data_IF_217556695554
#
_entry.id   IF_217556695554
#
_cell.length_a   1.000
_cell.length_b   1.000
_cell.length_c   1.000
_cell.angle_alpha   90.00
_cell.angle_beta   90.00
_cell.angle_gamma   90.00
#
_symmetry.space_group_name_H-M   'P 1'
#
loop_
_entity.id
_entity.type
_entity.pdbx_description
1 polymer ?
#
# COMPACT_ATOMS: atom_id res chain seq x y z
N UNK A 1 -10.07 -20.22 15.65
CA UNK A 1 -10.64 -18.72 15.02
C UNK A 1 -8.81 -18.14 15.12
N UNK A 2 -8.32 -17.63 13.99
CA UNK A 2 -8.91 -17.06 13.01
C UNK A 2 -7.64 -17.18 12.69
N UNK A 3 -7.56 -17.57 10.59
CA UNK A 3 -6.49 -17.68 10.14
C UNK A 3 -6.11 -16.19 9.42
N UNK A 4 -4.51 -15.56 10.04
CA UNK A 4 -4.54 -14.42 9.77
C UNK A 4 -3.38 -14.43 8.90
N UNK A 5 -2.65 -15.30 8.62
CA UNK A 5 -1.80 -15.65 7.58
C UNK A 5 -2.05 -15.84 6.04
N UNK A 6 -3.35 -16.03 5.53
CA UNK A 6 -3.93 -16.14 4.07
C UNK A 6 -4.86 -14.30 3.23
N UNK A 7 -3.53 -13.62 3.69
CA UNK A 7 -3.43 -12.52 2.73
C UNK A 7 -2.60 -12.14 2.18
N UNK A 8 -2.08 -13.31 1.59
CA UNK A 8 -0.12 -13.17 1.11
C UNK A 8 -0.80 -13.48 -0.62
N UNK A 9 -1.69 -13.50 -1.05
CA UNK A 9 -2.12 -14.07 -2.74
C UNK A 9 -3.07 -13.54 -2.61
N UNK A 10 -2.93 -12.37 -3.73
CA UNK A 10 -2.46 -12.43 -5.68
C UNK A 10 -2.81 -11.42 -6.09
N UNK A 11 -2.03 -10.22 -5.29
CA UNK A 11 -1.80 -8.96 -6.24
C UNK A 11 -0.70 -8.12 -5.38
N UNK A 12 0.62 -8.93 -6.07
CA UNK A 12 1.67 -7.97 -5.63
C UNK A 12 1.49 -6.76 -6.14
N UNK A 13 1.33 -5.87 -5.35
CA UNK A 13 1.20 -4.45 -5.72
C UNK A 13 2.01 -3.49 -5.80
N UNK A 14 2.54 -2.69 -6.96
CA UNK A 14 4.06 -1.85 -6.69
C UNK A 14 3.71 -1.01 -5.96
N UNK A 15 4.58 -1.28 -4.38
CA UNK A 15 4.13 -0.04 -3.76
C UNK A 15 5.00 1.02 -3.87
N UNK A 16 6.03 0.79 -4.40
CA UNK A 16 6.55 2.02 -5.08
C UNK A 16 6.17 3.08 -5.56
N UNK A 17 5.38 2.81 -6.39
CA UNK A 17 4.29 3.58 -7.34
C UNK A 17 3.13 4.45 -6.42
N UNK A 18 2.63 3.31 -5.73
CA UNK A 18 1.70 3.62 -5.06
C UNK A 18 1.84 4.94 -3.80
N UNK A 19 3.23 4.82 -3.62
CA UNK A 19 3.73 5.82 -2.56
C UNK A 19 3.97 6.94 -3.38
N UNK A 20 4.60 6.87 -4.02
CA UNK A 20 4.74 8.08 -5.19
C UNK A 20 3.51 8.57 -5.73
N UNK A 21 2.45 8.22 -5.73
CA UNK A 21 1.01 8.84 -6.02
C UNK A 21 0.89 9.17 -4.44
N UNK A 22 0.76 8.73 -3.72
CA UNK A 22 0.64 9.55 -2.24
C UNK A 22 1.32 10.20 -1.82
N UNK A 23 2.63 10.27 -2.29
CA UNK A 23 3.20 11.11 -1.66
C UNK A 23 3.06 12.59 -2.42
N UNK A 24 2.84 12.22 -3.82
CA UNK A 24 2.43 13.45 -5.07
C UNK A 24 0.67 13.85 -4.31
N UNK A 25 0.06 13.71 -4.49
CA UNK A 25 -1.28 13.66 -3.36
C UNK A 25 -1.30 14.64 -2.27
N UNK A 26 -0.58 14.15 -1.01
CA UNK A 26 -0.83 14.42 0.69
C UNK A 26 0.59 15.55 0.31
N UNK A 27 1.19 15.40 -0.63
CA UNK A 27 2.36 16.80 -0.19
C UNK A 27 3.04 15.99 1.12
N UNK A 28 2.94 15.11 1.37
CA UNK A 28 3.51 14.65 2.61
C UNK A 28 4.78 13.54 2.69
N UNK A 29 5.28 13.50 3.66
CA UNK A 29 6.92 12.53 3.62
C UNK A 29 5.76 11.62 4.55
N UNK A 30 6.35 10.50 3.09
CA UNK A 30 5.34 8.85 3.14
C UNK A 30 6.78 8.11 4.01
N UNK A 31 6.95 7.37 5.51
CA UNK A 31 7.43 6.42 6.11
C UNK A 31 6.64 5.29 6.06
N UNK A 32 7.78 4.65 5.20
CA UNK A 32 7.66 3.13 5.31
C UNK A 32 7.71 2.43 7.04
N UNK A 33 7.12 2.02 7.78
CA UNK A 33 7.71 1.08 8.88
C UNK A 33 8.68 0.22 9.05
N UNK A 34 9.94 0.37 9.87
CA UNK A 34 10.98 -0.51 9.49
C UNK A 34 10.71 -1.56 9.88
N UNK A 35 9.70 -1.95 10.52
CA UNK A 35 9.19 -3.48 11.57
C UNK A 35 8.20 -4.31 10.77
N UNK A 36 7.57 -3.42 9.84
CA UNK A 36 6.48 -4.17 9.16
C UNK A 36 6.70 -3.47 7.81
N UNK A 37 6.70 -4.55 6.62
CA UNK A 37 6.83 -3.72 5.67
C UNK A 37 4.97 -3.19 4.69
N UNK A 38 4.30 -3.80 5.61
CA UNK A 38 3.16 -3.31 4.93
C UNK A 38 2.51 -2.35 5.83
N UNK A 39 3.35 -1.33 6.73
CA UNK A 39 3.03 -0.20 7.56
C UNK A 39 2.91 0.73 6.69
N UNK A 40 2.77 1.41 6.55
CA UNK A 40 2.96 3.09 6.05
C UNK A 40 2.38 4.01 7.05
N UNK A 41 3.55 4.86 7.20
CA UNK A 41 3.38 6.16 7.98
C UNK A 41 3.16 7.66 7.29
N UNK A 42 2.11 8.68 7.35
CA UNK A 42 2.09 9.82 6.14
C UNK A 42 1.61 10.89 7.51
N UNK A 43 2.52 12.01 7.64
CA UNK A 43 1.75 12.98 8.63
C UNK A 43 1.41 12.59 9.87
N UNK A 44 2.40 11.79 10.56
CA UNK A 44 2.18 10.86 11.73
C UNK A 44 0.89 9.60 12.15
N UNK A 45 -0.06 9.77 10.82
CA UNK A 45 -1.34 8.76 10.85
C UNK A 45 -0.29 7.36 10.55
N UNK A 46 -0.97 5.88 11.03
CA UNK A 46 -0.34 4.98 10.78
C UNK A 46 -1.20 4.33 9.89
N UNK A 47 -1.24 3.77 8.41
CA UNK A 47 -1.52 2.99 8.14
C UNK A 47 -1.22 1.12 8.02
N UNK A 48 -2.08 0.27 8.05
CA UNK A 48 -1.82 -0.97 8.11
C UNK A 48 -1.69 -1.35 7.08
N UNK A 49 -2.42 -1.64 5.94
CA UNK A 49 -2.74 -2.03 4.73
C UNK A 49 -2.82 -0.53 3.57
N UNK A 50 -2.12 -1.43 2.40
CA UNK A 50 -1.96 -0.38 0.85
C UNK A 50 -3.30 -0.21 0.60
N UNK A 51 -4.33 -1.33 0.83
CA UNK A 51 -5.39 -1.05 0.45
C UNK A 51 -6.23 0.36 1.23
N UNK A 52 -6.06 0.17 2.49
CA UNK A 52 -6.63 1.29 3.00
C UNK A 52 -6.10 2.80 3.17
N UNK A 53 -5.09 2.61 2.76
CA UNK A 53 -4.19 3.80 2.53
C UNK A 53 -4.86 4.01 0.92
N UNK A 54 -5.09 3.73 -0.14
CA UNK A 54 -5.16 3.66 -1.18
C UNK A 54 -6.72 4.55 -1.60
N UNK A 55 -7.64 3.60 -0.53
CA UNK A 55 -8.97 4.09 -0.51
C UNK A 55 -9.01 5.58 0.19
N UNK A 56 -8.42 5.84 1.55
CA UNK A 56 -7.97 7.18 1.86
C UNK A 56 -7.61 8.36 0.94
N UNK A 57 -6.81 8.01 0.20
CA UNK A 57 -6.63 8.97 -0.85
C UNK A 57 -7.21 9.22 -2.38
N UNK A 58 -8.16 7.99 -2.17
CA UNK A 58 -9.00 7.88 -3.16
C UNK A 58 -8.24 7.71 -4.68
N UNK A 59 -7.68 6.39 -4.04
CA UNK A 59 -7.19 5.66 -5.48
C UNK A 59 -7.26 4.60 -5.44
N UNK A 60 -7.77 3.84 -7.09
CA UNK A 60 -7.77 2.59 -7.28
C UNK A 60 -6.15 1.91 -6.99
N UNK A 61 -6.66 0.68 -5.83
CA UNK A 61 -5.26 0.24 -5.60
C UNK A 61 -5.10 -0.87 -7.03
N UNK A 62 -5.90 -1.31 -7.69
CA UNK A 62 -6.01 -2.43 -9.15
C UNK A 62 -5.28 -1.64 -9.96
N UNK A 63 -4.88 -0.60 -10.28
CA UNK A 63 -3.90 0.29 -10.97
C UNK A 63 -2.77 -0.21 -10.62
N UNK A 64 -2.38 -0.68 -9.48
CA UNK A 64 -1.04 -0.63 -9.03
C UNK A 64 -0.99 -1.93 -8.66
N UNK A 65 -1.87 -2.86 -8.94
CA UNK A 65 -1.13 -4.23 -9.20
C UNK A 65 -0.38 -4.85 -10.51
N UNK A 66 0.67 -5.01 -9.87
CA UNK A 66 1.46 -5.97 -10.95
C UNK A 66 0.75 -7.20 -10.84
N UNK A 67 -0.04 -7.48 -11.44
CA UNK A 67 -0.39 -8.57 -12.56
C UNK A 67 0.69 -9.28 -13.26
N UNK A 68 1.38 -10.19 -12.85
CA UNK A 68 2.06 -10.89 -14.22
C UNK A 68 1.73 -11.34 -14.86
N UNK A 69 0.92 -10.74 -16.18
CA UNK A 69 0.35 -10.55 -17.65
C UNK A 69 1.01 -10.50 -18.64
N UNK A 70 2.73 -10.93 -18.61
CA UNK A 70 3.51 -10.84 -18.96
C UNK A 70 4.60 -11.68 -19.03
N UNK A 71 4.62 -12.64 -18.83
CA UNK A 71 5.84 -13.57 -18.86
C UNK A 71 5.24 -14.97 -19.82
#
# INVERSE_FOLDING_TARGET
>A
MKTAKELNETTRIDVDALLAAINEISESEVTRASDDPHRVSIDGRTWHTYSELAEAFELDIHDFSVNEVNR
#
